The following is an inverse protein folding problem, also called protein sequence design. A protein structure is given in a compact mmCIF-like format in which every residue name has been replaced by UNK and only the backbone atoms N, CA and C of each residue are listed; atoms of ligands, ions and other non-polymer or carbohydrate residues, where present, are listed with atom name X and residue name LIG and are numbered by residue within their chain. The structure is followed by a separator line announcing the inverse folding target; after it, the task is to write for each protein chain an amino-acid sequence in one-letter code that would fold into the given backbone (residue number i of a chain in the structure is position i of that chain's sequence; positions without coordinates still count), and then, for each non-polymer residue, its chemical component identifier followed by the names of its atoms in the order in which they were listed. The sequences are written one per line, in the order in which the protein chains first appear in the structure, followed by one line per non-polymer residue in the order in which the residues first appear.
data_IF_044553395157
#
_entry.id   IF_044553395157
#
_cell.length_a   1.000
_cell.length_b   1.000
_cell.length_c   1.000
_cell.angle_alpha   90.00
_cell.angle_beta   90.00
_cell.angle_gamma   90.00
#
_symmetry.space_group_name_H-M   'P 1'
#
loop_
_entity.id
_entity.type
_entity.pdbx_description
1 polymer ?
#
# COMPACT_ATOMS: atom_id res chain seq x y z
N UNK A 1 -8.71 -15.45 -14.87
CA UNK A 1 -8.51 -14.45 -16.25
C UNK A 1 -8.90 -13.12 -16.26
N UNK A 2 -10.26 -12.75 -15.61
CA UNK A 2 -11.15 -11.50 -15.32
C UNK A 2 -10.49 -10.42 -14.13
N UNK A 3 -10.05 -10.96 -13.29
CA UNK A 3 -9.35 -10.00 -12.15
C UNK A 3 -7.92 -9.37 -12.21
N UNK A 4 -6.88 -10.92 -12.52
CA UNK A 4 -5.32 -10.06 -13.01
C UNK A 4 -5.71 -8.95 -14.26
N UNK A 5 -6.49 -8.82 -15.38
CA UNK A 5 -6.50 -8.08 -16.10
C UNK A 5 -7.13 -6.93 -15.14
N UNK A 6 -7.95 -6.92 -14.25
CA UNK A 6 -8.46 -5.68 -13.32
C UNK A 6 -7.60 -4.98 -12.48
N UNK A 7 -6.38 -5.70 -12.13
CA UNK A 7 -5.39 -5.70 -11.19
C UNK A 7 -4.26 -5.23 -12.30
N UNK A 8 -4.24 -5.48 -12.97
CA UNK A 8 -3.00 -4.96 -14.27
C UNK A 8 -3.66 -3.45 -14.39
N UNK A 9 -4.83 -3.34 -15.12
CA UNK A 9 -5.07 -2.15 -15.54
C UNK A 9 -5.57 -0.89 -14.75
N UNK A 10 -5.49 -1.69 -13.15
CA UNK A 10 -5.89 -0.51 -11.65
C UNK A 10 -4.62 0.19 -11.55
N UNK A 11 -3.58 -0.75 -11.47
CA UNK A 11 -1.91 -0.56 -11.49
C UNK A 11 -1.58 0.05 -12.58
N UNK A 12 -1.68 0.33 -13.71
CA UNK A 12 -1.54 1.35 -14.54
C UNK A 12 -1.97 2.83 -14.42
N UNK A 13 -3.21 2.55 -13.93
CA UNK A 13 -4.03 4.24 -13.81
C UNK A 13 -3.88 5.31 -12.26
N UNK A 14 -2.70 3.99 -11.29
CA UNK A 14 -2.05 4.88 -10.52
C UNK A 14 -0.92 4.69 -10.48
N UNK A 15 -0.24 4.27 -12.09
CA UNK A 15 1.23 4.87 -12.38
C UNK A 15 2.18 3.77 -11.30
N UNK A 16 1.61 2.91 -10.96
CA UNK A 16 2.78 1.68 -10.09
C UNK A 16 2.59 0.49 -11.21
N UNK A 17 2.96 0.39 -12.48
CA UNK A 17 2.52 -1.30 -13.08
C UNK A 17 3.35 -2.27 -12.94
N UNK A 18 4.73 -1.84 -11.96
CA UNK A 18 5.68 -2.69 -12.08
C UNK A 18 5.28 -3.51 -10.28
N UNK A 19 5.02 -3.16 -9.35
CA UNK A 19 4.09 -3.29 -8.23
C UNK A 19 3.48 -4.93 -8.56
N UNK A 20 4.09 -5.78 -7.45
CA UNK A 20 4.08 -7.20 -7.94
C UNK A 20 2.66 -7.27 -6.82
N UNK A 21 1.36 -7.54 -7.00
CA UNK A 21 0.38 -7.93 -6.11
C UNK A 21 0.03 -9.54 -5.72
N UNK A 22 0.31 -9.92 -4.76
CA UNK A 22 -0.05 -11.38 -4.40
C UNK A 22 -1.47 -11.26 -3.90
N UNK A 23 -1.94 -12.04 -4.84
CA UNK A 23 -4.09 -12.64 -4.74
C UNK A 23 -4.23 -13.68 -4.41
N UNK A 24 -4.20 -14.30 -3.25
CA UNK A 24 -4.82 -14.88 -2.48
C UNK A 24 -5.91 -16.01 -3.22
N UNK A 25 -5.71 -17.36 -3.41
CA UNK A 25 -6.50 -18.17 -3.94
C UNK A 25 -7.92 -18.03 -4.46
N UNK A 26 -8.89 -17.81 -3.08
CA UNK A 26 -9.90 -17.17 -3.03
C UNK A 26 -10.40 -15.69 -2.31
N UNK A 27 -10.67 -14.93 -3.22
CA UNK A 27 -11.54 -13.78 -3.02
C UNK A 27 -12.89 -13.97 -3.05
N UNK A 28 -13.87 -13.47 -1.43
CA UNK A 28 -14.89 -13.39 -1.65
C UNK A 28 -15.72 -12.71 -2.45
N UNK A 29 -15.56 -11.14 -2.63
CA UNK A 29 -15.69 -9.96 -3.57
C UNK A 29 -14.82 -9.77 -4.04
N UNK A 30 -14.55 -9.94 -5.68
CA UNK A 30 -13.54 -9.27 -6.49
C UNK A 30 -14.16 -7.85 -6.32
N UNK A 31 -14.82 -7.65 -6.70
CA UNK A 31 -15.28 -6.06 -6.87
C UNK A 31 -14.73 -5.35 -5.83
N UNK A 32 -15.58 -5.90 -4.53
CA UNK A 32 -15.14 -5.15 -2.95
C UNK A 32 -13.60 -5.01 -2.71
N UNK A 33 -12.91 -6.03 -3.20
CA UNK A 33 -11.43 -6.21 -3.12
C UNK A 33 -10.51 -5.32 -4.13
N UNK A 34 -11.25 -4.91 -5.17
CA UNK A 34 -10.44 -4.16 -6.19
C UNK A 34 -10.61 -3.03 -5.98
N UNK A 35 -12.04 -2.44 -5.12
CA UNK A 35 -12.20 -1.00 -5.01
C UNK A 35 -11.14 -0.56 -3.48
N UNK A 36 -10.77 -2.00 -2.70
CA UNK A 36 -10.61 -1.62 -1.40
C UNK A 36 -8.85 -1.72 -2.04
N UNK A 37 -8.67 -2.70 -2.75
CA UNK A 37 -7.24 -2.18 -3.06
C UNK A 37 -6.52 -1.04 -3.57
N UNK A 38 -7.91 -0.52 -4.73
CA UNK A 38 -7.53 1.31 -5.00
C UNK A 38 -7.35 2.47 -3.92
N UNK A 39 -8.16 1.67 -2.52
CA UNK A 39 -8.65 2.75 -1.71
C UNK A 39 -7.17 2.34 -1.18
N UNK A 40 -6.60 1.51 -0.82
CA UNK A 40 -5.16 1.45 -0.06
C UNK A 40 -4.51 2.07 -0.86
N UNK A 41 -4.11 1.72 -2.11
CA UNK A 41 -3.04 2.03 -3.10
C UNK A 41 -2.86 3.67 -2.37
N UNK A 42 -4.31 3.99 -3.08
CA UNK A 42 -4.13 6.11 -2.89
C UNK A 42 -3.94 6.25 -1.25
N UNK A 43 -3.83 5.53 -0.39
CA UNK A 43 -3.72 5.97 0.88
C UNK A 43 -2.01 5.89 1.66
N UNK A 44 -1.91 4.94 0.60
CA UNK A 44 -0.32 4.76 0.53
C UNK A 44 0.56 6.68 -0.12
N UNK A 45 -0.07 6.87 -1.38
CA UNK A 45 0.36 8.08 -1.78
C UNK A 45 -0.08 8.79 -1.39
N UNK A 46 -1.27 9.33 -0.98
CA UNK A 46 -1.49 10.45 -0.89
C UNK A 46 -1.80 11.01 0.81
N UNK A 47 -1.32 9.61 1.81
CA UNK A 47 -2.11 9.84 3.52
C UNK A 47 -0.50 9.37 4.33
N UNK A 48 -0.21 10.82 4.75
CA UNK A 48 0.86 11.03 5.28
C UNK A 48 0.65 11.17 6.83
N UNK A 49 -0.47 10.77 7.27
CA UNK A 49 -1.16 10.98 8.72
C UNK A 49 0.21 10.73 9.75
N UNK A 50 0.45 9.10 9.54
CA UNK A 50 1.16 8.36 10.29
C UNK A 50 2.79 8.91 9.50
N UNK A 51 3.84 9.24 10.98
CA UNK A 51 5.09 9.53 10.69
C UNK A 51 5.89 8.44 10.08
N UNK A 52 5.66 7.32 9.83
CA UNK A 52 6.23 5.47 9.32
C UNK A 52 5.50 5.45 8.13
N UNK A 53 4.61 6.06 7.68
CA UNK A 53 3.54 5.76 6.64
C UNK A 53 4.68 5.93 5.37
N UNK A 54 4.98 5.70 3.88
CA UNK A 54 6.02 5.56 2.59
C UNK A 54 5.68 7.12 2.25
N UNK A 55 4.99 8.15 2.63
CA UNK A 55 4.73 8.93 2.16
C UNK A 55 5.57 10.28 3.52
N UNK A 56 5.23 10.26 4.46
CA UNK A 56 5.66 10.68 5.69
C UNK A 56 7.29 10.28 5.60
N UNK A 57 7.77 9.41 5.54
CA UNK A 57 8.91 8.92 5.20
C UNK A 57 9.90 9.70 4.71
N UNK A 58 9.40 9.36 3.21
CA UNK A 58 9.95 10.33 2.30
C UNK A 58 9.95 11.88 2.47
N UNK A 59 8.68 12.26 3.29
CA UNK A 59 8.87 13.66 3.24
C UNK A 59 9.39 14.06 4.61
N UNK A 60 9.91 12.95 5.42
CA UNK A 60 11.12 13.79 6.82
C UNK A 60 12.15 13.76 6.14
N UNK A 61 12.98 12.89 5.08
CA UNK A 61 14.11 13.24 4.69
C UNK A 61 14.26 13.06 3.03
N UNK A 62 14.13 14.35 2.16
CA UNK A 62 13.27 14.47 1.01
C UNK A 62 14.78 14.53 0.25
N UNK A 63 16.21 14.93 0.77
CA UNK A 63 17.55 14.68 0.38
C UNK A 63 17.66 13.36 0.15
N UNK A 64 17.54 12.76 1.18
CA UNK A 64 18.30 11.03 0.62
C UNK A 64 17.13 10.44 0.12
N UNK A 65 16.29 10.90 -1.12
CA UNK A 65 15.58 10.72 -2.32
C UNK A 65 15.93 11.76 -2.96
N UNK A 66 16.89 12.05 -3.67
CA UNK A 66 17.06 13.09 -4.55
C UNK A 66 15.98 14.26 -4.54
N UNK A 67 14.98 14.36 -4.06
CA UNK A 67 14.15 15.65 -4.05
C UNK A 67 14.13 17.18 -3.36
N UNK A 68 13.77 18.21 -3.69
CA UNK A 68 14.19 19.46 -3.23
C UNK A 68 14.02 19.55 -1.08
N UNK A 69 14.57 20.54 -0.74
CA UNK A 69 14.52 20.74 0.68
C UNK A 69 12.65 20.83 1.35
N UNK A 70 11.87 21.36 0.04
CA UNK A 70 10.54 21.76 0.53
C UNK A 70 10.12 21.14 -1.16
N UNK A 71 9.92 19.69 -1.50
CA UNK A 71 9.47 19.18 -2.51
C UNK A 71 7.90 19.52 -2.38
N UNK A 72 7.20 19.37 -3.76
CA UNK A 72 5.79 19.65 -4.05
C UNK A 72 5.25 18.41 -3.65
N UNK A 73 3.92 17.93 -3.65
CA UNK A 73 3.08 16.94 -3.24
C UNK A 73 3.17 15.64 -4.47
N UNK A 74 2.86 16.38 -5.40
CA UNK A 74 3.44 15.71 -6.52
C UNK A 74 5.10 14.71 -6.71
N UNK A 75 5.89 15.62 -6.19
CA UNK A 75 6.79 15.02 -5.89
C UNK A 75 7.17 13.91 -5.20
N UNK A 76 6.80 14.02 -4.01
CA UNK A 76 6.81 13.10 -3.02
C UNK A 76 6.03 11.47 -3.16
N UNK A 77 4.69 11.96 -3.88
CA UNK A 77 3.96 10.93 -4.75
C UNK A 77 4.65 10.46 -5.73
N UNK A 78 5.32 10.90 -6.42
CA UNK A 78 6.47 10.17 -7.79
C UNK A 78 7.34 9.48 -6.71
N UNK A 79 8.03 9.39 -5.69
CA UNK A 79 8.96 9.24 -5.62
C UNK A 79 8.21 8.07 -4.42
N UNK A 80 7.27 8.17 -4.07
CA UNK A 80 6.23 6.84 -3.57
C UNK A 80 6.06 6.08 -5.00
N UNK A 81 5.97 6.20 -5.85
CA UNK A 81 5.52 5.64 -7.18
C UNK A 81 6.73 4.70 -7.28
N UNK A 82 8.06 5.44 -7.72
CA UNK A 82 9.14 4.92 -8.46
C UNK A 82 8.94 4.00 -7.07
N UNK A 83 9.54 3.66 -5.83
CA UNK A 83 9.65 2.71 -4.79
C UNK A 83 8.52 1.35 -5.09
N UNK A 84 7.33 1.43 -5.07
CA UNK A 84 6.69 0.92 -5.78
C UNK A 84 6.42 0.09 -7.37
N UNK A 85 7.73 0.22 -7.81
CA UNK A 85 7.93 0.15 -9.01
C UNK A 85 9.33 -0.33 -9.14
N UNK A 86 10.02 0.01 -8.05
CA UNK A 86 11.40 -0.38 -8.14
C UNK A 86 11.59 -1.93 -8.25
N UNK A 87 10.49 -3.05 -8.79
CA UNK A 87 10.60 -4.03 -9.18
C UNK A 87 10.76 -5.15 -8.05
N UNK A 88 11.15 -4.71 -6.46
CA UNK A 88 11.43 -5.82 -5.51
C UNK A 88 10.00 -5.48 -4.94
N UNK A 89 9.35 -4.49 -4.88
CA UNK A 89 7.98 -4.20 -4.44
C UNK A 89 6.87 -5.06 -4.00
N UNK A 90 6.07 -5.45 -3.17
CA UNK A 90 4.87 -6.47 -3.05
C UNK A 90 3.82 -5.97 -2.62
N UNK A 91 2.67 -5.94 -3.02
CA UNK A 91 1.33 -5.67 -1.76
C UNK A 91 0.51 -7.29 -1.95
N UNK A 92 0.46 -6.96 -0.63
CA UNK A 92 -0.54 -8.67 -0.52
C UNK A 92 -1.58 -8.52 0.51
N UNK A 93 -2.67 -9.25 -0.25
CA UNK A 93 -4.00 -9.05 0.87
C UNK A 93 -3.80 -9.94 2.16
N UNK A 94 -4.13 -9.35 3.14
CA UNK A 94 -3.70 -10.63 4.31
C UNK A 94 -5.30 -11.06 4.97
N UNK A 95 -5.18 -12.42 4.58
CA UNK A 95 -6.06 -13.25 4.89
C UNK A 95 -5.76 -13.65 6.91
N UNK A 96 -7.27 -14.49 7.55
CA UNK A 96 -7.32 -14.86 8.63
C UNK A 96 -5.99 -15.76 8.19
N UNK A 97 -5.48 -16.49 7.96
CA UNK A 97 -4.56 -17.64 8.25
C UNK A 97 -3.09 -17.29 7.68
N UNK A 98 -3.03 -15.69 7.56
CA UNK A 98 -1.58 -15.59 7.25
C UNK A 98 -0.65 -15.40 8.65
N UNK A 99 0.29 -15.68 8.54
CA UNK A 99 1.26 -15.34 10.19
C UNK A 99 1.32 -14.13 9.95
N UNK A 100 1.73 -13.19 9.49
CA UNK A 100 1.95 -11.68 9.59
C UNK A 100 0.64 -11.08 9.65
N UNK A 101 0.95 -10.58 10.99
CA UNK A 101 -0.57 -9.74 11.63
C UNK A 101 -0.29 -8.18 11.69
N UNK A 102 -1.12 -7.00 11.10
CA UNK A 102 -1.19 -5.68 11.69
C UNK A 102 -1.21 -5.42 13.04
N UNK A 103 0.14 -4.88 13.65
CA UNK A 103 -0.12 -4.71 15.43
C UNK A 103 -1.92 -3.97 15.80
N UNK A 104 -2.21 -3.05 14.90
CA UNK A 104 -3.55 -2.66 15.31
C UNK A 104 -4.21 -3.66 15.83
N UNK A 105 -4.10 -4.83 14.88
CA UNK A 105 -5.27 -5.75 16.00
C UNK A 105 -6.46 -5.91 15.25
N UNK A 106 -6.40 -5.46 14.41
CA UNK A 106 -7.25 -5.45 12.84
C UNK A 106 -7.58 -6.69 12.50
N UNK A 107 -8.86 -7.01 12.84
CA UNK A 107 -9.35 -8.55 11.82
C UNK A 107 -9.79 -8.58 10.70
N UNK A 108 -9.18 -9.35 10.07
CA UNK A 108 -9.47 -9.86 8.58
C UNK A 108 -10.64 -9.68 8.13
N UNK A 109 -11.55 -10.30 9.06
CA UNK A 109 -12.87 -10.78 8.35
C UNK A 109 -13.91 -9.40 8.70
N UNK A 110 -13.18 -7.83 9.04
CA UNK A 110 -13.93 -6.63 9.45
C UNK A 110 -13.42 -6.02 8.49
N UNK A 111 -12.06 -5.91 8.15
CA UNK A 111 -11.63 -4.88 7.38
C UNK A 111 -10.79 -6.26 6.17
N UNK A 112 -10.34 -5.29 5.08
CA UNK A 112 -9.55 -5.36 4.00
C UNK A 112 -8.31 -4.87 4.36
N UNK A 113 -6.84 -5.92 4.77
CA UNK A 113 -6.17 -5.05 5.43
C UNK A 113 -4.67 -5.49 4.15
N UNK A 114 -3.97 -4.58 4.03
CA UNK A 114 -3.22 -4.44 2.68
C UNK A 114 -1.66 -4.53 3.84
N UNK A 115 -0.62 -5.14 2.81
CA UNK A 115 0.76 -5.50 3.33
C UNK A 115 1.19 -5.04 2.00
N UNK A 116 2.24 -3.80 2.13
CA UNK A 116 2.89 -3.27 1.42
C UNK A 116 4.28 -3.35 1.66
N UNK A 117 5.47 -3.49 1.30
CA UNK A 117 6.80 -4.27 1.22
C UNK A 117 7.59 -3.49 0.16
N UNK A 118 8.48 -2.50 0.50
CA UNK A 118 9.33 -1.98 -0.68
C UNK A 118 10.89 -2.25 -0.07
N UNK A 119 11.41 -3.05 -0.39
CA UNK A 119 12.54 -2.76 0.21
C UNK A 119 13.61 -2.18 -0.13
N UNK A 120 13.80 -1.66 -1.80
CA UNK A 120 14.37 -0.44 -1.74
C UNK A 120 14.13 0.69 -1.38
N UNK A 121 13.04 1.23 -0.39
CA UNK A 121 12.69 2.11 0.27
C UNK A 121 13.16 1.92 1.77
N UNK A 122 12.27 1.12 2.11
CA UNK A 122 12.77 0.19 3.49
C UNK A 122 12.81 -0.81 4.16
N UNK A 123 12.87 -1.22 5.13
CA UNK A 123 12.36 -2.68 6.06
C UNK A 123 10.87 -3.05 6.57
N UNK A 124 10.58 -1.59 6.46
CA UNK A 124 9.14 -1.57 7.04
C UNK A 124 8.23 -2.79 6.07
N UNK A 125 7.46 -2.57 7.24
CA UNK A 125 6.07 -3.09 6.69
C UNK A 125 4.76 -2.35 7.01
N UNK A 126 4.12 -1.85 5.68
CA UNK A 126 3.48 -0.97 5.62
C UNK A 126 2.11 -1.61 5.06
N UNK A 127 1.15 -1.03 6.18
CA UNK A 127 -0.27 -1.91 6.61
C UNK A 127 -1.52 -0.75 6.06
N UNK A 128 -2.25 -1.51 5.28
CA UNK A 128 -3.36 -0.18 4.98
C UNK A 128 -4.35 -1.18 5.27
N UNK A 129 -5.40 -1.10 6.18
CA UNK A 129 -6.29 -0.96 6.76
C UNK A 129 -7.61 0.07 6.27
N UNK A 130 -8.51 -0.67 5.26
CA UNK A 130 -9.74 -0.30 5.02
C UNK A 130 -10.76 -1.63 4.99
N UNK A 131 -11.87 -0.60 5.95
CA UNK A 131 -13.12 -1.27 6.40
C UNK A 131 -14.41 -1.72 4.74
N UNK A 132 -14.46 -2.96 5.17
CA UNK A 132 -15.45 -3.78 4.29
C UNK A 132 -17.03 -2.88 4.46
N UNK A 133 -17.32 -1.91 4.92
CA UNK A 133 -18.85 -1.95 5.34
C UNK A 133 -18.58 -0.22 4.88
N UNK A 134 -17.56 0.31 4.63
CA UNK A 134 -17.42 2.17 4.56
C UNK A 134 -15.75 1.75 3.98
N UNK A 135 -15.59 1.73 2.54
CA UNK A 135 -14.62 1.87 2.29
C UNK A 135 -13.61 3.16 2.23
N UNK A 136 -14.31 4.46 2.59
CA UNK A 136 -13.75 5.60 2.34
C UNK A 136 -13.22 5.74 4.09
N UNK A 137 -13.39 4.58 4.51
CA UNK A 137 -12.65 4.53 6.77
C UNK A 137 -11.42 4.06 6.03
N UNK A 138 -10.54 4.30 5.61
CA UNK A 138 -8.97 3.98 5.59
C UNK A 138 -7.94 4.71 6.05
N UNK A 139 -6.96 3.91 6.74
CA UNK A 139 -5.58 4.29 7.30
C UNK A 139 -4.58 3.51 6.72
N UNK A 140 -3.45 4.28 7.12
CA UNK A 140 -2.01 3.39 6.82
C UNK A 140 -1.37 3.69 7.75
N UNK A 141 -0.19 2.74 8.17
CA UNK A 141 1.24 3.07 8.96
C UNK A 141 2.20 2.10 8.80
N UNK A 142 3.38 2.46 9.03
CA UNK A 142 4.50 1.68 8.75
C UNK A 142 5.09 1.35 9.95
N UNK A 143 5.67 -0.24 10.18
CA UNK A 143 6.01 -0.94 11.44
C UNK A 143 7.52 -1.38 10.89
N UNK A 144 8.83 -1.59 11.55
CA UNK A 144 9.95 -2.15 11.20
C UNK A 144 9.64 -2.89 12.32
N UNK A 145 10.25 -5.19 11.76
CA UNK A 145 10.21 -5.60 12.96
C UNK A 145 11.45 -5.81 13.44
N UNK A 146 11.33 -5.55 14.60
CA UNK A 146 13.06 -5.34 15.69
C UNK A 146 13.37 -6.97 15.77
#
# INVERSE_FOLDING_TARGET
MALHQHIERLLRTLEVPDLAVEVPEEIPDENAFLEAMETALNSFLEDGEDDQSPLALIEADPQSYDLSDEPEPAELQEAVRSFMNAGDSTLSLITPDNPLRPEGGEDPHKYWIFLLQMPSLSEHHWWAIVNKQKPSDVYNYGIIDE
#
